data_IF_223853971914
#
_entry.id   IF_223853971914
#
_cell.length_a   1.000
_cell.length_b   1.000
_cell.length_c   1.000
_cell.angle_alpha   90.00
_cell.angle_beta   90.00
_cell.angle_gamma   90.00
#
_symmetry.space_group_name_H-M   'P 1'
#
loop_
_entity.id
_entity.type
_entity.pdbx_description
1 polymer ?
#
# COMPACT_ATOMS: atom_id res chain seq x y z
N UNK A 1 -11.12 -5.00 4.33
CA UNK A 1 -9.86 -5.72 4.57
C UNK A 1 -9.34 -6.00 3.41
N UNK A 2 -8.12 -5.32 2.92
CA UNK A 2 -7.57 -5.69 1.76
C UNK A 2 -6.18 -6.30 1.34
N UNK A 3 -6.24 -7.07 0.39
CA UNK A 3 -5.88 -8.32 0.22
C UNK A 3 -4.99 -8.10 -0.79
N UNK A 4 -3.95 -8.47 -0.97
CA UNK A 4 -2.47 -8.80 -2.11
C UNK A 4 -3.29 -9.66 -3.01
N UNK A 5 -2.69 -9.47 -4.42
CA UNK A 5 -3.47 -10.64 -5.76
C UNK A 5 -2.94 -12.30 -4.93
N UNK A 6 -2.12 -12.64 -4.13
CA UNK A 6 -1.27 -13.53 -3.50
C UNK A 6 -2.71 -14.33 -2.73
N UNK A 7 -3.78 -13.66 -2.16
CA UNK A 7 -4.02 -14.16 -0.92
C UNK A 7 -3.71 -13.59 0.40
N UNK A 8 -2.60 -12.62 0.79
CA UNK A 8 -1.85 -12.04 1.63
C UNK A 8 -2.58 -11.20 2.16
N UNK A 9 -2.80 -10.70 4.00
CA UNK A 9 -3.57 -9.43 3.67
C UNK A 9 -2.52 -8.41 3.41
N UNK A 10 -2.34 -7.01 3.65
CA UNK A 10 -2.36 -5.79 3.36
C UNK A 10 -1.64 -5.40 3.92
N UNK A 11 -0.76 -5.03 5.01
CA UNK A 11 0.10 -4.55 6.24
C UNK A 11 0.52 -3.47 5.56
N UNK A 12 0.51 -2.28 7.47
CA UNK A 12 1.24 -1.25 6.96
C UNK A 12 3.12 -1.80 7.20
N UNK A 13 3.88 -1.37 6.59
CA UNK A 13 5.29 -1.72 6.66
C UNK A 13 5.83 -2.86 5.60
N UNK A 14 4.77 -3.71 5.05
CA UNK A 14 5.02 -4.40 3.78
C UNK A 14 5.86 -3.62 2.35
N UNK A 15 7.10 -4.52 2.34
CA UNK A 15 7.52 -3.85 1.28
C UNK A 15 7.04 -4.54 -0.41
N UNK A 16 7.24 -3.58 -1.08
CA UNK A 16 6.33 -4.26 -2.16
C UNK A 16 6.97 -3.84 -3.59
N UNK A 17 7.28 -4.32 -4.91
CA UNK A 17 7.67 -3.99 -5.88
C UNK A 17 6.11 -3.30 -6.12
N UNK A 18 6.42 -1.89 -6.92
CA UNK A 18 5.39 -0.85 -7.25
C UNK A 18 5.91 -0.76 -8.70
N UNK A 19 5.69 -1.46 -10.16
CA UNK A 19 5.93 -0.86 -11.32
C UNK A 19 7.61 -1.40 -12.41
N UNK A 20 7.99 -1.83 -10.95
CA UNK A 20 9.60 -1.89 -11.12
C UNK A 20 10.37 -1.33 -10.01
N UNK A 21 9.89 -0.85 -9.09
CA UNK A 21 10.14 0.28 -7.90
C UNK A 21 9.89 0.20 -6.58
N UNK A 22 11.12 -0.09 -5.97
CA UNK A 22 10.64 -1.21 -4.69
C UNK A 22 9.89 0.26 -3.92
N UNK A 23 9.16 -0.02 -3.29
CA UNK A 23 7.93 0.49 -2.26
C UNK A 23 7.72 0.18 -1.07
N UNK A 24 7.53 1.01 0.06
CA UNK A 24 6.55 0.20 1.60
C UNK A 24 5.17 0.97 1.61
N UNK A 25 4.31 0.42 2.22
CA UNK A 25 3.23 0.41 2.56
C UNK A 25 3.17 1.31 4.10
N UNK A 26 2.49 2.65 3.56
CA UNK A 26 2.68 3.43 5.06
C UNK A 26 1.27 3.77 5.46
N UNK A 27 0.62 3.48 4.62
CA UNK A 27 -1.05 3.82 5.48
C UNK A 27 -1.84 2.83 4.10
N UNK A 28 -3.22 2.50 5.19
CA UNK A 28 -4.22 1.89 4.20
C UNK A 28 -5.54 2.79 4.86
N UNK A 29 -5.84 3.21 3.48
CA UNK A 29 -7.22 3.68 3.20
C UNK A 29 -8.25 2.77 3.40
N UNK A 30 -9.08 2.68 4.45
CA UNK A 30 -10.40 1.81 4.22
C UNK A 30 -11.48 2.24 5.07
N UNK A 31 -11.22 3.70 5.37
CA UNK A 31 -12.79 4.09 5.95
C UNK A 31 -12.84 5.88 5.15
N UNK A 32 -14.03 6.31 5.53
CA UNK A 32 -14.02 7.52 4.59
C UNK A 32 -13.47 8.41 5.77
N UNK A 33 -12.95 8.52 7.00
CA UNK A 33 -12.24 9.62 7.23
C UNK A 33 -11.15 9.50 7.09
N UNK A 34 -9.99 8.25 6.65
CA UNK A 34 -9.17 8.32 5.82
C UNK A 34 -9.10 8.72 4.25
N UNK A 35 -10.17 8.33 3.50
CA UNK A 35 -10.58 8.97 2.35
C UNK A 35 -10.43 10.89 2.02
N UNK A 36 -11.46 11.47 2.87
CA UNK A 36 -11.78 12.30 2.90
C UNK A 36 -10.08 13.09 3.36
N UNK A 37 -8.77 12.90 4.10
CA UNK A 37 -7.88 13.13 5.39
C UNK A 37 -7.20 13.21 3.63
N UNK A 38 -7.00 12.09 3.05
CA UNK A 38 -5.94 11.56 1.58
C UNK A 38 -6.45 12.67 0.49
N UNK A 39 -8.12 13.03 0.28
CA UNK A 39 -8.50 13.54 -0.80
C UNK A 39 -8.89 12.45 -1.74
N UNK A 40 -8.84 11.54 -1.37
CA UNK A 40 -9.33 10.35 -2.62
C UNK A 40 -10.92 9.33 -2.13
N UNK A 41 -11.52 9.27 -3.37
CA UNK A 41 -12.90 8.81 -3.27
C UNK A 41 -12.88 7.23 -3.21
N UNK A 42 -12.25 6.10 -2.61
CA UNK A 42 -11.68 5.11 -2.70
C UNK A 42 -10.98 4.61 -2.02
N UNK A 43 -11.66 3.27 -1.41
CA UNK A 43 -10.10 2.27 -0.60
C UNK A 43 -8.96 2.41 -1.27
N UNK A 44 -7.88 1.76 -0.28
CA UNK A 44 -6.49 1.56 -1.47
C UNK A 44 -5.69 1.98 -0.28
N UNK A 45 -4.53 1.61 -0.76
CA UNK A 45 -2.95 2.07 0.02
C UNK A 45 -2.24 3.14 -0.34
N UNK A 46 -1.64 3.44 0.52
CA UNK A 46 -0.19 4.63 0.35
C UNK A 46 0.91 3.85 0.59
N UNK A 47 1.40 4.30 -0.49
CA UNK A 47 2.92 3.58 -1.29
C UNK A 47 4.05 4.89 -0.86
N UNK A 48 4.60 4.51 -0.05
CA UNK A 48 6.31 5.41 -0.23
C UNK A 48 7.31 4.84 -1.01
N UNK A 49 7.56 5.54 -2.18
CA UNK A 49 8.79 5.34 -2.86
C UNK A 49 9.42 5.53 -2.95
N UNK A 50 10.45 5.24 -3.23
CA UNK A 50 12.25 5.80 -3.02
C UNK A 50 12.51 7.20 -4.16
N UNK A 51 11.24 7.07 -5.33
CA UNK A 51 11.83 7.81 -6.53
C UNK A 51 10.68 8.90 -6.73
N UNK A 52 9.53 8.60 -6.17
CA UNK A 52 7.89 9.38 -6.47
C UNK A 52 7.35 9.47 -5.23
N UNK A 53 8.01 9.15 -4.03
CA UNK A 53 7.30 9.42 -2.84
C UNK A 53 6.27 8.80 -2.49
N UNK A 54 4.98 9.83 -1.96
CA UNK A 54 3.88 8.73 -1.31
C UNK A 54 3.14 8.58 -2.29
N UNK A 55 2.56 7.54 -3.07
CA UNK A 55 1.70 7.51 -4.13
C UNK A 55 0.49 6.46 -3.81
N UNK A 56 -0.43 6.94 -3.60
CA UNK A 56 -2.13 6.32 -3.55
C UNK A 56 -2.34 5.08 -4.49
N UNK A 57 -2.46 4.05 -4.10
CA UNK A 57 -2.99 2.97 -5.49
C UNK A 57 -4.34 2.52 -4.67
N UNK A 58 -5.61 2.58 -5.83
CA UNK A 58 -6.98 2.23 -5.38
C UNK A 58 -6.77 0.50 -5.29
N UNK A 59 -7.66 0.01 -4.35
CA UNK A 59 -7.70 -1.23 -4.15
C UNK A 59 -8.76 -2.14 -5.25
N UNK A 60 -9.09 -1.18 -5.79
CA UNK A 60 -9.76 -2.61 -6.99
C UNK A 60 -8.67 -2.47 -8.42
N UNK A 61 -7.62 -2.22 -8.00
CA UNK A 61 -6.33 -1.87 -9.25
C UNK A 61 -5.10 -2.90 -8.71
N UNK A 62 -5.67 -3.35 -7.64
CA UNK A 62 -5.19 -4.41 -7.29
C UNK A 62 -4.81 -6.28 -7.60
N UNK A 63 -4.72 -6.20 -9.03
CA UNK A 63 -4.62 -7.15 -9.73
C UNK A 63 -3.48 -8.12 -10.12
N UNK A 64 -3.48 -9.30 -10.28
CA UNK A 64 -2.31 -10.42 -10.63
C UNK A 64 -1.06 -9.71 -11.35
N UNK A 65 -1.74 -9.46 -12.47
CA UNK A 65 -1.28 -8.77 -14.00
C UNK A 65 -0.80 -6.93 -14.17
N UNK A 66 -0.80 -7.04 -12.54
CA UNK A 66 -0.77 -5.29 -12.66
C UNK A 66 -0.07 -5.18 -11.34
N UNK A 67 1.72 -4.14 -11.59
CA UNK A 67 2.51 -3.76 -10.78
C UNK A 67 2.62 -3.94 -9.24
N UNK A 68 1.96 -4.25 -8.60
CA UNK A 68 2.13 -4.19 -7.04
C UNK A 68 2.44 -5.94 -6.89
N UNK A 69 3.81 -6.28 -6.10
CA UNK A 69 4.43 -7.59 -5.87
C UNK A 69 4.70 -7.11 -4.60
N UNK A 70 4.00 -8.49 -3.18
CA UNK A 70 4.08 -8.19 -2.11
C UNK A 70 5.80 -9.12 -2.19
N UNK A 71 6.92 -8.29 -1.85
CA UNK A 71 8.64 -9.15 -1.71
C UNK A 71 8.48 -9.54 -0.36
N UNK A 72 8.29 -9.11 0.57
CA UNK A 72 8.75 -9.21 1.90
C UNK A 72 7.49 -8.60 2.88
N UNK A 73 7.13 -9.19 3.79
CA UNK A 73 6.62 -8.38 4.89
C UNK A 73 7.63 -7.76 5.82
N UNK A 74 7.32 -6.23 5.98
CA UNK A 74 7.67 -5.52 6.91
C UNK A 74 7.92 -6.32 8.22
N UNK A 75 8.83 -6.38 8.94
CA UNK A 75 8.86 -6.33 11.26
C UNK A 75 8.58 -5.09 11.48
N UNK A 76 7.17 -4.33 11.56
CA UNK A 76 6.59 -3.50 12.03
C UNK A 76 7.33 -2.89 13.77
N UNK A 77 8.86 -3.04 13.41
CA UNK A 77 9.63 -2.52 14.83
C UNK A 77 9.58 -0.90 14.75
N UNK A 78 9.02 -0.67 15.35
CA UNK A 78 9.67 0.92 15.90
C UNK A 78 9.72 1.61 14.73
N UNK A 79 8.70 2.76 14.18
CA UNK A 79 8.84 4.51 13.99
C UNK A 79 7.86 4.89 15.33
N UNK A 80 8.97 4.67 16.43
CA UNK A 80 8.94 5.38 17.46
C UNK A 80 9.66 6.71 17.70
N UNK A 81 9.21 7.56 18.14
CA UNK A 81 9.37 9.40 18.00
C UNK A 81 9.36 10.47 16.79
#
# INVERSE_FOLDING_TARGET
>A
MITYPNGDDVRVGDRVDYDGVPAIVKYIVDDQISQEHWGVEQDGVMFDTEDMGLVFHPINDLCWDCTIVLIMRGNATEAGE
#
